data_IF_947907504534
#
_entry.id   IF_947907504534
#
_cell.length_a   1.000
_cell.length_b   1.000
_cell.length_c   1.000
_cell.angle_alpha   90.00
_cell.angle_beta   90.00
_cell.angle_gamma   90.00
#
_symmetry.space_group_name_H-M   'P 1'
#
loop_
_entity.id
_entity.type
_entity.pdbx_description
1 polymer ?
#
# COMPACT_ATOMS: atom_id res chain seq x y z
N UNK A 1 17.59 -27.66 -17.02
CA UNK A 1 16.78 -27.19 -15.26
C UNK A 1 15.76 -26.78 -15.11
N UNK A 2 14.56 -26.84 -15.92
CA UNK A 2 13.03 -25.93 -16.17
C UNK A 2 13.33 -24.95 -14.01
N UNK A 3 13.26 -24.11 -14.55
CA UNK A 3 12.90 -23.16 -13.62
C UNK A 3 11.35 -23.16 -13.61
N UNK A 4 11.18 -23.56 -12.66
CA UNK A 4 9.29 -23.45 -11.99
C UNK A 4 8.87 -22.04 -12.56
N UNK A 5 8.07 -21.85 -12.56
CA UNK A 5 7.35 -20.46 -12.96
C UNK A 5 7.23 -19.90 -11.34
N UNK A 6 7.45 -18.47 -11.37
CA UNK A 6 7.21 -18.06 -9.63
C UNK A 6 6.24 -18.00 -8.81
N UNK A 7 5.09 -18.51 -9.64
CA UNK A 7 4.08 -19.11 -9.12
C UNK A 7 3.94 -20.61 -8.23
N UNK A 8 5.04 -21.30 -8.35
CA UNK A 8 4.64 -22.29 -8.10
C UNK A 8 5.10 -22.69 -6.60
N UNK A 9 5.40 -21.23 -5.99
CA UNK A 9 5.86 -20.80 -4.63
C UNK A 9 4.70 -20.87 -4.00
N UNK A 10 3.58 -20.58 -4.49
CA UNK A 10 2.25 -19.79 -3.39
C UNK A 10 1.42 -21.57 -3.37
N UNK A 11 1.88 -22.29 -2.89
CA UNK A 11 0.84 -23.67 -3.03
C UNK A 11 0.71 -23.22 -1.53
N UNK A 12 0.49 -23.10 -0.18
CA UNK A 12 0.30 -22.87 0.59
C UNK A 12 0.18 -21.75 1.71
N UNK A 13 -0.62 -21.02 3.09
CA UNK A 13 -0.71 -20.39 3.70
C UNK A 13 1.06 -20.14 3.88
N UNK A 14 1.61 -20.75 4.61
CA UNK A 14 3.15 -20.95 5.46
C UNK A 14 3.95 -20.27 4.27
N UNK A 15 3.79 -20.79 3.13
CA UNK A 15 4.91 -20.12 1.79
C UNK A 15 4.40 -18.72 1.74
N UNK A 16 3.20 -18.25 1.61
CA UNK A 16 3.39 -17.16 1.74
C UNK A 16 3.24 -16.16 3.22
N UNK A 17 3.17 -16.73 4.03
CA UNK A 17 3.86 -15.94 5.40
C UNK A 17 5.32 -15.96 4.86
N UNK A 18 6.30 -17.26 4.66
CA UNK A 18 7.82 -16.96 4.16
C UNK A 18 7.73 -16.06 3.25
N UNK A 19 7.34 -16.09 2.30
CA UNK A 19 7.05 -14.59 1.20
C UNK A 19 7.15 -12.94 1.93
N UNK A 20 6.20 -13.27 2.51
CA UNK A 20 6.07 -11.62 2.80
C UNK A 20 7.23 -11.32 4.39
N UNK A 21 7.77 -12.48 5.05
CA UNK A 21 8.68 -12.25 5.95
C UNK A 21 10.16 -12.14 4.94
N UNK A 22 10.86 -12.77 4.12
CA UNK A 22 11.40 -12.17 3.34
C UNK A 22 11.86 -10.87 2.61
N UNK A 23 10.11 -10.49 2.41
CA UNK A 23 10.45 -9.26 1.96
C UNK A 23 10.14 -8.09 3.14
N UNK A 24 10.39 -8.26 4.08
CA UNK A 24 10.84 -7.31 4.93
C UNK A 24 9.08 -7.65 6.14
N UNK A 25 8.03 -7.97 5.50
CA UNK A 25 6.46 -8.22 6.29
C UNK A 25 6.14 -8.64 7.16
N UNK A 26 5.77 -8.22 8.11
CA UNK A 26 5.63 -9.01 9.43
C UNK A 26 3.79 -9.31 9.51
N UNK A 27 3.42 -10.52 8.50
CA UNK A 27 2.30 -10.88 8.69
C UNK A 27 1.66 -11.77 9.75
N UNK A 28 0.25 -11.33 9.65
CA UNK A 28 -0.40 -12.33 10.87
C UNK A 28 -1.28 -13.95 10.22
N UNK A 29 -1.19 -15.12 10.12
CA UNK A 29 -1.67 -15.93 9.96
C UNK A 29 -3.14 -15.64 8.92
N UNK A 30 -3.78 -15.04 9.61
CA UNK A 30 -5.22 -14.50 8.57
C UNK A 30 -4.91 -13.71 8.04
N UNK A 31 -3.89 -12.89 7.38
CA UNK A 31 -3.84 -11.97 6.76
C UNK A 31 -3.43 -12.46 5.28
N UNK A 32 -2.17 -13.73 5.64
CA UNK A 32 -1.53 -14.51 5.04
C UNK A 32 -2.61 -15.71 4.36
N UNK A 33 -3.55 -15.90 4.92
CA UNK A 33 -4.67 -16.53 4.21
C UNK A 33 -5.55 -16.05 3.57
N UNK A 34 -5.88 -14.50 3.68
CA UNK A 34 -6.37 -13.69 2.77
C UNK A 34 -6.28 -13.40 1.76
N UNK A 35 -4.57 -13.28 1.82
CA UNK A 35 -3.62 -12.84 0.65
C UNK A 35 -3.71 -14.42 -0.22
N UNK A 36 -3.49 -15.61 0.39
CA UNK A 36 -3.23 -16.51 -0.18
C UNK A 36 -4.65 -16.82 -1.04
N UNK A 37 -5.75 -16.85 -0.78
CA UNK A 37 -6.96 -17.03 -1.14
C UNK A 37 -7.12 -16.41 -2.74
N UNK A 38 -6.79 -15.32 -2.26
CA UNK A 38 -7.01 -13.72 -3.43
C UNK A 38 -5.94 -14.33 -4.64
N UNK A 39 -4.99 -14.61 -4.35
CA UNK A 39 -4.19 -15.34 -5.09
C UNK A 39 -4.32 -16.16 -5.79
N UNK A 40 -4.75 -17.58 -4.90
CA UNK A 40 -5.24 -18.82 -5.53
C UNK A 40 -6.71 -18.22 -6.80
N UNK A 41 -7.40 -17.69 -6.45
CA UNK A 41 -8.41 -17.43 -6.85
C UNK A 41 -8.79 -16.42 -7.85
N UNK A 42 -7.57 -15.48 -8.16
CA UNK A 42 -7.81 -14.59 -8.91
C UNK A 42 -8.64 -13.76 -9.15
N UNK A 43 -8.52 -13.43 -7.32
CA UNK A 43 -9.37 -12.08 -7.00
C UNK A 43 -8.86 -11.06 -6.49
N UNK A 44 -9.50 -10.07 -6.25
CA UNK A 44 -8.89 -8.13 -5.46
C UNK A 44 -9.11 -9.15 -3.60
N UNK A 45 -8.32 -8.56 -3.70
CA UNK A 45 -7.88 -7.91 -2.13
C UNK A 45 -8.06 -6.95 -1.45
N UNK A 46 -8.82 -6.81 -0.63
CA UNK A 46 -9.16 -5.28 0.09
C UNK A 46 -8.88 -5.09 0.93
N UNK A 47 -7.75 -4.57 1.66
CA UNK A 47 -7.28 -3.95 3.07
C UNK A 47 -7.81 -2.62 3.01
N UNK A 48 -8.85 -2.91 4.33
CA UNK A 48 -9.57 -1.70 5.15
C UNK A 48 -8.67 -1.70 6.46
N UNK A 49 -8.27 -0.49 7.07
CA UNK A 49 -7.75 -0.07 8.65
C UNK A 49 -7.31 1.15 8.68
N UNK A 50 -6.72 1.20 9.78
CA UNK A 50 -6.03 2.10 10.24
C UNK A 50 -4.67 2.44 9.58
N UNK A 51 -4.53 4.07 9.64
CA UNK A 51 -3.32 4.47 8.65
C UNK A 51 -1.86 4.10 9.65
N UNK A 52 -1.14 3.82 8.88
CA UNK A 52 0.64 3.06 9.04
C UNK A 52 0.57 1.88 9.87
N UNK A 53 -0.37 1.26 9.35
CA UNK A 53 0.04 -0.58 9.88
C UNK A 53 -0.27 -1.45 8.68
N UNK A 54 0.67 -0.65 7.31
CA UNK A 54 1.54 -1.57 6.36
C UNK A 54 0.62 -1.94 5.41
N UNK A 55 -0.85 -1.25 4.96
CA UNK A 55 -1.85 -1.89 3.98
C UNK A 55 -0.85 -1.81 2.46
N UNK A 56 -0.26 -0.68 2.67
CA UNK A 56 0.26 -0.23 1.25
C UNK A 56 1.41 -0.84 0.53
N UNK A 57 2.04 -1.45 1.73
CA UNK A 57 3.68 -2.04 1.59
C UNK A 57 3.74 -3.63 1.37
N UNK A 58 1.86 -4.00 1.54
CA UNK A 58 1.93 -5.54 0.77
C UNK A 58 1.52 -5.86 -0.46
N UNK A 59 1.84 -5.00 -1.08
CA UNK A 59 1.47 -4.71 -2.76
C UNK A 59 3.09 -4.22 -3.35
N UNK A 60 4.13 -3.35 -2.83
CA UNK A 60 5.58 -3.60 -2.85
C UNK A 60 6.26 -4.94 -2.40
N UNK A 61 5.61 -5.46 -1.67
CA UNK A 61 6.85 -6.92 -0.60
C UNK A 61 6.29 -7.87 -1.90
N UNK A 62 4.99 -8.18 -2.71
CA UNK A 62 4.13 -8.62 -2.90
C UNK A 62 5.15 -8.58 -5.04
N UNK A 63 4.87 -7.50 -5.06
CA UNK A 63 5.80 -7.45 -6.49
C UNK A 63 7.37 -7.67 -6.59
N UNK A 64 8.06 -7.18 -5.63
CA UNK A 64 9.37 -7.36 -5.21
C UNK A 64 9.61 -9.07 -5.39
N UNK A 65 8.48 -9.35 -4.27
CA UNK A 65 8.99 -10.92 -4.36
C UNK A 65 8.17 -11.84 -5.37
N UNK A 66 7.19 -11.85 -5.73
CA UNK A 66 7.31 -12.60 -7.45
C UNK A 66 7.71 -12.00 -8.52
N UNK A 67 8.82 -10.67 -8.48
CA UNK A 67 9.48 -10.43 -9.63
C UNK A 67 8.31 -10.07 -10.77
N UNK A 68 7.86 -9.05 -10.13
CA UNK A 68 6.46 -8.53 -10.90
C UNK A 68 6.32 -7.21 -11.33
N UNK A 69 6.00 -6.41 -12.22
CA UNK A 69 6.11 -4.84 -12.13
C UNK A 69 4.71 -4.13 -11.04
N UNK A 70 5.48 -3.49 -10.36
CA UNK A 70 4.10 -2.96 -9.60
C UNK A 70 3.60 -1.27 -9.97
N UNK A 71 2.82 -1.46 -10.34
CA UNK A 71 1.78 -0.57 -10.84
C UNK A 71 0.94 0.08 -9.82
N UNK A 72 1.18 1.43 -9.43
CA UNK A 72 0.28 1.83 -8.32
C UNK A 72 -0.47 3.04 -9.12
N UNK A 73 -1.55 2.94 -8.29
CA UNK A 73 -2.61 4.28 -8.68
C UNK A 73 -3.25 4.53 -7.38
N UNK A 74 -2.53 5.50 -7.31
CA UNK A 74 -2.98 6.94 -6.08
C UNK A 74 -4.63 7.10 -6.23
N UNK A 75 -5.13 7.16 -5.50
CA UNK A 75 -6.30 7.75 -5.00
C UNK A 75 -6.39 8.72 -4.24
N UNK A 76 -7.52 9.76 -4.76
CA UNK A 76 -7.56 10.92 -4.33
C UNK A 76 -8.87 12.31 -4.81
N UNK A 77 -9.08 12.66 -4.03
CA UNK A 77 -10.23 13.34 -4.66
C UNK A 77 -10.05 14.43 -6.13
N UNK A 78 -11.73 14.13 -7.16
CA UNK A 78 -11.36 14.38 -8.62
C UNK A 78 -10.51 13.75 -9.27
N UNK A 79 -9.70 12.46 -9.00
CA UNK A 79 -9.13 11.22 -9.75
C UNK A 79 -10.57 10.68 -10.59
N UNK A 80 -10.19 11.27 -11.94
CA UNK A 80 -11.14 10.86 -13.21
C UNK A 80 -10.46 9.89 -13.98
N UNK A 81 -11.06 9.64 -14.90
CA UNK A 81 -10.67 8.16 -16.19
C UNK A 81 -9.62 8.68 -16.67
N UNK A 82 -9.33 10.13 -16.96
CA UNK A 82 -8.35 10.26 -18.16
C UNK A 82 -6.67 10.53 -17.31
N UNK A 83 -6.75 10.24 -16.06
CA UNK A 83 -5.72 10.13 -15.08
C UNK A 83 -5.32 8.79 -15.01
N UNK A 84 -6.58 7.85 -14.79
CA UNK A 84 -6.59 6.74 -14.11
C UNK A 84 -6.30 5.73 -14.90
N UNK A 85 -7.06 5.97 -16.76
CA UNK A 85 -6.78 4.76 -17.61
C UNK A 85 -5.93 5.16 -18.95
N UNK A 86 -6.02 6.46 -19.14
CA UNK A 86 -5.45 6.64 -20.72
C UNK A 86 -5.26 8.54 -21.07
N UNK A 87 -4.45 9.18 -21.51
CA UNK A 87 -4.89 10.56 -22.19
C UNK A 87 -4.02 10.42 -23.64
N UNK A 88 -4.70 11.48 -24.62
CA UNK A 88 -4.16 11.72 -25.94
C UNK A 88 -3.47 12.40 -25.71
N UNK A 89 -1.81 12.20 -26.39
CA UNK A 89 -0.75 13.50 -26.30
C UNK A 89 -0.94 14.22 -27.30
N UNK A 90 -1.71 15.12 -27.32
CA UNK A 90 -2.27 16.10 -28.34
C UNK A 90 -1.54 16.88 -28.89
N UNK A 91 -0.03 17.52 -28.20
CA UNK A 91 1.08 17.77 -28.10
C UNK A 91 1.51 17.01 -29.42
N UNK A 92 2.17 16.32 -29.47
CA UNK A 92 2.35 15.49 -29.90
C UNK A 92 1.92 15.01 -31.32
N UNK A 93 0.36 14.67 -31.50
CA UNK A 93 -0.72 14.31 -32.68
C UNK A 93 0.06 16.51 -33.32
N UNK A 94 -0.13 17.08 -32.40
CA UNK A 94 -0.54 18.76 -33.68
C UNK A 94 0.95 18.21 -34.16
N UNK A 95 2.25 18.21 -33.53
CA UNK A 95 3.66 18.48 -33.87
C UNK A 95 3.86 17.68 -35.51
N UNK A 96 3.32 16.22 -35.37
CA UNK A 96 3.35 15.13 -36.51
C UNK A 96 2.25 15.79 -37.77
N UNK A 97 1.14 16.35 -37.17
CA UNK A 97 0.18 16.55 -38.45
C UNK A 97 1.25 18.08 -39.10
N UNK A 98 1.68 18.77 -38.11
CA UNK A 98 2.47 19.97 -38.55
C UNK A 98 3.57 19.66 -39.97
N UNK A 99 4.19 18.34 -39.07
CA UNK A 99 5.27 17.71 -39.99
C UNK A 99 4.87 17.25 -41.29
N UNK A 100 3.86 16.71 -40.89
CA UNK A 100 3.49 15.94 -42.51
C UNK A 100 2.75 16.77 -43.46
N UNK A 101 2.29 18.36 -42.82
CA UNK A 101 1.88 18.97 -44.09
C UNK A 101 2.71 19.83 -44.60
N UNK A 102 4.12 19.85 -43.74
CA UNK A 102 4.75 20.80 -44.03
C UNK A 102 5.99 19.21 -45.40
N UNK A 103 5.87 18.15 -44.75
CA UNK A 103 6.59 17.21 -45.89
C UNK A 103 5.72 17.20 -47.11
N UNK A 104 4.37 17.68 -47.53
CA UNK A 104 3.71 17.65 -48.47
C UNK A 104 3.33 16.03 -48.26
N UNK A 105 2.97 15.40 -47.86
CA UNK A 105 1.42 14.16 -47.55
C UNK A 105 0.12 15.21 -47.44
N UNK A 106 -0.36 14.28 -47.91
CA UNK A 106 -1.64 14.87 -48.24
C UNK A 106 -3.12 13.75 -48.09
N UNK A 107 -2.45 12.52 -47.64
CA UNK A 107 -3.25 11.31 -47.71
C UNK A 107 -4.48 11.66 -46.07
N UNK A 108 -5.61 12.03 -46.75
CA UNK A 108 -6.35 12.11 -45.24
C UNK A 108 -6.13 11.14 -44.36
N UNK A 109 -6.64 10.02 -45.02
CA UNK A 109 -6.98 8.76 -44.08
C UNK A 109 -6.30 8.15 -43.52
N UNK A 110 -4.50 8.19 -44.24
CA UNK A 110 -3.64 7.82 -43.48
C UNK A 110 -3.37 8.82 -42.20
N UNK A 111 -3.28 10.26 -42.16
CA UNK A 111 -3.33 11.14 -41.14
C UNK A 111 -3.62 10.29 -40.45
N UNK A 112 -5.51 10.22 -40.46
CA UNK A 112 -6.25 9.90 -39.43
C UNK A 112 -6.07 9.20 -38.91
N UNK A 113 -5.79 8.17 -39.46
CA UNK A 113 -5.79 6.59 -38.48
C UNK A 113 -4.16 6.70 -38.13
N UNK A 114 -3.21 7.51 -38.29
CA UNK A 114 -1.76 7.93 -37.68
C UNK A 114 -1.98 8.66 -36.25
N UNK A 115 -3.22 9.70 -36.36
CA UNK A 115 -2.99 10.52 -35.10
C UNK A 115 -4.00 9.68 -33.88
N UNK A 116 -4.55 9.02 -34.08
CA UNK A 116 -5.18 7.84 -32.85
C UNK A 116 -4.21 6.70 -32.62
N UNK A 117 -2.90 6.83 -32.68
CA UNK A 117 -2.44 4.60 -32.79
C UNK A 117 -1.81 5.27 -31.36
N UNK A 118 -1.47 3.82 -30.99
CA UNK A 118 -0.79 3.98 -29.88
C UNK A 118 0.20 4.51 -29.51
N UNK A 119 1.02 5.38 -30.39
CA UNK A 119 1.99 6.18 -30.40
C UNK A 119 1.90 6.88 -29.58
N UNK A 120 0.42 7.84 -29.96
CA UNK A 120 -0.09 8.80 -28.77
C UNK A 120 -0.44 8.54 -27.59
N UNK A 121 -0.86 7.55 -26.98
CA UNK A 121 -1.56 7.32 -25.78
C UNK A 121 -0.79 7.09 -24.33
N UNK A 122 -0.67 7.96 -23.95
CA UNK A 122 -0.13 8.43 -22.66
C UNK A 122 -1.04 7.45 -21.89
N UNK A 123 -0.44 5.85 -21.20
CA UNK A 123 -1.77 4.79 -20.77
C UNK A 123 -1.17 5.12 -19.31
N UNK A 124 -1.98 5.01 -18.71
CA UNK A 124 -1.78 5.05 -17.25
C UNK A 124 -2.32 4.21 -16.37
N UNK A 125 -1.95 4.65 -15.19
CA UNK A 125 -1.82 3.21 -13.78
C UNK A 125 -2.76 2.00 -14.60
N UNK A 126 -4.10 1.81 -14.77
CA UNK A 126 -5.55 1.46 -14.96
C UNK A 126 -5.45 0.30 -16.35
N UNK A 127 -4.86 1.47 -17.60
CA UNK A 127 -4.13 0.24 -18.89
C UNK A 127 -3.41 -0.33 -18.81
N UNK A 128 -2.24 0.53 -18.10
CA UNK A 128 -0.98 -0.36 -17.64
C UNK A 128 -1.12 -1.84 -16.94
N UNK A 129 -1.73 -1.71 -16.34
CA UNK A 129 -2.06 -3.13 -15.35
C UNK A 129 -3.20 -4.29 -16.52
N UNK A 130 -3.54 -3.40 -17.02
CA UNK A 130 -4.20 -4.79 -18.42
C UNK A 130 -3.07 -5.65 -19.07
N UNK A 131 -1.57 -4.72 -19.11
CA UNK A 131 -0.24 -4.90 -20.08
C UNK A 131 0.25 -6.12 -19.04
N UNK A 132 0.66 -7.49 -19.63
CA UNK A 132 1.69 -7.67 -19.18
C UNK A 132 2.93 -7.85 -19.45
N UNK A 133 4.04 -8.04 -18.98
CA UNK A 133 5.50 -7.50 -19.23
C UNK A 133 5.66 -8.29 -20.26
N UNK A 134 6.82 -7.83 -20.67
CA UNK A 134 7.99 -9.19 -22.05
C UNK A 134 8.09 -10.36 -21.35
N UNK A 135 8.22 -10.36 -20.22
CA UNK A 135 8.16 -12.00 -19.62
C UNK A 135 6.66 -13.06 -19.87
N UNK A 136 5.51 -11.92 -19.96
CA UNK A 136 3.93 -12.88 -20.24
C UNK A 136 3.47 -12.79 -18.93
N UNK A 137 4.48 -12.03 -17.60
CA UNK A 137 3.38 -11.60 -16.51
C UNK A 137 2.15 -10.93 -16.21
N UNK A 138 1.56 -11.38 -15.47
CA UNK A 138 0.82 -9.66 -15.21
C UNK A 138 0.91 -9.06 -14.05
N UNK A 139 0.75 -7.70 -13.86
CA UNK A 139 1.26 -7.14 -12.72
C UNK A 139 0.97 -7.06 -11.59
N UNK A 140 1.71 -6.20 -10.29
CA UNK A 140 0.60 -5.87 -9.39
C UNK A 140 0.31 -4.74 -9.68
N UNK A 141 -1.20 -4.55 -8.96
CA UNK A 141 -2.10 -3.48 -9.22
C UNK A 141 -2.43 -3.02 -8.31
N UNK A 142 -1.88 -1.94 -7.23
CA UNK A 142 -1.75 -0.94 -6.45
C UNK A 142 -2.95 0.18 -6.16
N UNK A 143 -3.89 -0.16 -5.50
CA UNK A 143 -5.01 1.11 -5.35
C UNK A 143 -4.89 1.69 -4.24
N UNK A 144 -4.43 2.49 -4.38
CA UNK A 144 -4.09 2.95 -2.48
C UNK A 144 -4.67 3.98 -2.30
N UNK A 145 -5.53 4.15 -1.18
CA UNK A 145 -6.29 4.74 -0.48
C UNK A 145 -7.52 5.33 -1.02
N UNK A 146 -8.46 4.64 -1.57
CA UNK A 146 -9.53 4.39 -2.31
C UNK A 146 -11.18 4.93 -1.71
N UNK A 147 -10.72 5.34 -0.48
CA UNK A 147 -11.37 6.08 0.32
C UNK A 147 -11.39 7.73 0.18
N UNK A 148 -10.40 8.01 -0.97
CA UNK A 148 -10.34 9.45 -1.26
C UNK A 148 -11.38 9.46 -2.31
N UNK A 149 -11.22 8.88 -3.40
CA UNK A 149 -11.83 9.17 -4.70
C UNK A 149 -13.50 9.13 -4.27
N UNK A 150 -14.41 9.45 -5.67
CA UNK A 150 -15.86 10.14 -6.21
C UNK A 150 -16.19 8.66 -6.08
N UNK A 151 -17.85 8.77 -5.70
CA UNK A 151 -18.61 7.05 -5.90
C UNK A 151 -18.83 7.15 -7.58
N UNK A 152 -18.35 8.30 -8.63
CA UNK A 152 -18.56 7.73 -10.62
C UNK A 152 -17.20 7.18 -10.47
N UNK A 153 -16.34 7.25 -9.59
CA UNK A 153 -14.98 6.16 -9.94
C UNK A 153 -14.97 5.06 -9.68
N UNK A 154 -15.37 5.10 -8.22
CA UNK A 154 -15.42 3.61 -7.73
C UNK A 154 -16.14 2.85 -9.13
N UNK A 155 -18.03 3.19 -9.18
CA UNK A 155 -18.30 2.40 -10.52
C UNK A 155 -17.65 2.15 -11.32
N UNK A 156 -16.57 2.76 -11.94
CA UNK A 156 -15.96 2.70 -13.39
C UNK A 156 -15.00 1.74 -12.58
N UNK A 157 -14.22 1.79 -11.48
CA UNK A 157 -13.06 0.96 -11.11
C UNK A 157 -13.66 -0.87 -10.77
N UNK A 158 -15.15 -0.83 -10.50
CA UNK A 158 -15.27 -1.69 -10.34
C UNK A 158 -16.05 -2.74 -11.72
N UNK A 159 -16.26 -2.26 -12.92
CA UNK A 159 -16.57 -2.61 -13.98
C UNK A 159 -15.27 -2.85 -14.50
N UNK A 160 -13.96 -2.30 -14.08
CA UNK A 160 -12.66 -3.08 -14.62
C UNK A 160 -12.14 -4.13 -13.93
N UNK A 161 -12.73 -4.05 -12.63
CA UNK A 161 -12.30 -5.42 -12.02
C UNK A 161 -13.29 -6.24 -11.83
N UNK A 162 -14.09 -6.53 -12.65
CA UNK A 162 -15.00 -7.64 -13.13
C UNK A 162 -14.65 -8.39 -14.18
N UNK A 163 -14.03 -7.39 -15.56
CA UNK A 163 -13.71 -8.22 -16.23
C UNK A 163 -12.75 -7.55 -17.03
N UNK A 164 -11.63 -7.06 -16.61
CA UNK A 164 -9.98 -6.60 -16.47
C UNK A 164 -9.57 -6.39 -17.90
N UNK A 165 -10.71 -5.12 -18.30
CA UNK A 165 -10.71 -4.80 -19.37
C UNK A 165 -11.12 -3.29 -19.77
N UNK A 166 -10.82 -2.39 -21.07
CA UNK A 166 -11.09 -1.02 -20.57
C UNK A 166 -11.25 -0.92 -22.08
N UNK A 167 -12.84 -0.02 -22.79
CA UNK A 167 -13.15 0.66 -23.68
C UNK A 167 -12.50 1.83 -24.26
N UNK A 168 -11.72 1.99 -24.82
CA UNK A 168 -10.98 3.09 -25.68
C UNK A 168 -11.90 3.51 -27.10
N UNK A 169 -12.49 4.38 -27.05
CA UNK A 169 -14.13 4.95 -28.10
C UNK A 169 -12.86 4.74 -29.71
N UNK A 170 -11.58 5.27 -29.27
CA UNK A 170 -10.85 5.42 -30.65
C UNK A 170 -9.76 4.15 -30.91
N UNK A 171 -10.00 3.09 -30.03
CA UNK A 171 -8.85 2.22 -30.54
C UNK A 171 -9.61 0.78 -30.18
N UNK A 172 -10.67 1.03 -29.58
CA UNK A 172 -11.53 -0.35 -29.09
C UNK A 172 -11.46 -1.09 -27.92
N UNK A 173 -11.35 -2.25 -27.39
CA UNK A 173 -11.45 -2.40 -26.24
C UNK A 173 -10.18 -3.39 -26.05
N UNK A 174 -9.42 -3.25 -24.88
CA UNK A 174 -8.72 -3.85 -24.30
C UNK A 174 -8.46 -4.31 -23.40
N UNK A 175 -8.48 -6.00 -23.50
CA UNK A 175 -8.47 -6.86 -22.16
C UNK A 175 -7.36 -7.44 -22.06
N UNK A 176 -7.12 -7.79 -20.91
CA UNK A 176 -5.86 -8.43 -20.02
C UNK A 176 -6.16 -9.87 -20.02
N UNK A 177 -4.93 -10.34 -21.31
CA UNK A 177 -4.53 -11.56 -21.12
C UNK A 177 -4.67 -12.35 -19.66
N UNK A 178 -4.31 -12.27 -19.03
CA UNK A 178 -4.37 -12.42 -17.66
C UNK A 178 -4.32 -11.40 -16.57
N UNK A 179 -5.10 -11.49 -15.54
CA UNK A 179 -5.66 -10.59 -14.68
C UNK A 179 -4.40 -9.96 -13.85
N UNK A 180 -4.03 -8.88 -13.52
CA UNK A 180 -3.28 -8.48 -12.11
C UNK A 180 -3.71 -9.12 -10.89
N UNK A 181 -2.36 -8.72 -10.26
CA UNK A 181 -3.21 -9.09 -8.75
C UNK A 181 -3.25 -7.93 -8.42
N UNK A 182 -4.47 -7.54 -7.90
CA UNK A 182 -5.06 -6.33 -7.25
C UNK A 182 -5.17 -6.23 -5.58
N UNK A 183 -4.61 -5.44 -5.31
CA UNK A 183 -4.41 -4.99 -3.63
C UNK A 183 -4.72 -3.59 -3.83
N UNK A 184 -5.86 -3.57 -2.60
CA UNK A 184 -6.93 -2.37 -2.92
C UNK A 184 -6.44 -1.55 -1.19
N UNK A 185 -6.41 -0.65 -0.84
CA UNK A 185 -5.84 -0.37 1.03
C UNK A 185 -7.12 1.10 0.47
N UNK A 186 -7.81 1.22 2.01
CA UNK A 186 -8.44 2.32 2.30
C UNK A 186 -8.04 2.13 3.58
N UNK A 187 -8.20 3.43 4.47
CA UNK A 187 -8.18 3.95 5.71
C UNK A 187 -9.60 4.27 6.30
N UNK A 188 -10.67 3.84 5.66
CA UNK A 188 -11.62 4.13 6.28
C UNK A 188 -11.79 5.41 6.26
N UNK A 189 -11.34 6.68 5.55
CA UNK A 189 -12.40 8.31 5.66
C UNK A 189 -13.34 8.00 5.50
N UNK A 190 -13.77 7.88 4.75
CA UNK A 190 -15.28 7.35 4.03
C UNK A 190 -15.70 6.05 4.15
N UNK A 191 -17.19 5.90 3.74
CA UNK A 191 -17.65 3.88 3.34
C UNK A 191 -17.98 4.42 1.82
N UNK A 192 -16.56 2.88 1.51
CA UNK A 192 -16.23 2.68 0.08
C UNK A 192 -17.68 1.73 -0.09
N UNK A 193 -17.99 1.95 -1.35
CA UNK A 193 -19.61 1.32 -1.86
C UNK A 193 -19.61 -0.49 -1.78
N UNK A 194 -20.83 -0.72 -1.58
CA UNK A 194 -20.92 -2.10 -1.18
C UNK A 194 -20.72 -3.11 -2.19
N UNK A 195 -20.06 -2.66 -3.23
CA UNK A 195 -20.34 -3.40 -4.62
C UNK A 195 -19.00 -4.14 -4.77
N UNK A 196 -17.73 -2.85 -4.32
CA UNK A 196 -16.33 -2.97 -4.50
C UNK A 196 -15.90 -4.04 -3.18
N UNK A 197 -16.77 -4.21 -1.98
CA UNK A 197 -16.00 -5.39 -1.03
C UNK A 197 -16.47 -6.66 -1.11
N UNK A 198 -18.23 -6.84 -1.68
CA UNK A 198 -18.53 -8.17 -2.26
C UNK A 198 -17.29 -8.91 -3.11
N UNK A 199 -16.91 -8.16 -4.58
CA UNK A 199 -16.21 -8.39 -5.45
C UNK A 199 -14.48 -9.02 -5.13
N UNK A 200 -13.97 -8.39 -3.68
CA UNK A 200 -13.01 -8.38 -3.46
C UNK A 200 -13.16 -9.80 -2.28
N UNK A 201 -11.69 -10.21 -1.71
CA UNK A 201 -11.23 -10.39 -0.37
C UNK A 201 -11.50 -9.27 0.26
N UNK A 202 -12.19 -9.22 1.26
CA UNK A 202 -12.00 -8.51 2.47
C UNK A 202 -11.23 -8.94 3.70
N UNK A 203 -10.30 -7.68 4.36
CA UNK A 203 -9.55 -7.80 5.34
C UNK A 203 -9.29 -6.96 6.38
N UNK A 204 -9.13 -6.99 7.43
CA UNK A 204 -9.31 -5.91 8.38
C UNK A 204 -7.86 -6.12 8.96
N UNK A 205 -6.95 -4.54 8.62
CA UNK A 205 -5.40 -4.22 9.26
C UNK A 205 -6.03 -4.04 10.66
N UNK A 206 -5.72 -4.72 11.24
CA UNK A 206 -5.72 -3.85 13.02
C UNK A 206 -4.23 -3.67 13.34
N UNK A 207 -4.03 -2.54 14.63
CA UNK A 207 -3.06 -2.37 15.18
C UNK A 207 -2.30 -3.65 15.67
N UNK A 208 -1.04 -3.74 15.33
CA UNK A 208 -0.26 -5.17 15.58
C UNK A 208 -0.50 -5.17 17.02
N UNK A 209 -0.20 -7.01 17.93
CA UNK A 209 -0.12 -6.76 19.18
C UNK A 209 1.20 -6.21 19.37
N UNK A 210 1.85 -6.70 21.22
CA UNK A 210 3.34 -6.05 21.70
C UNK A 210 3.89 -7.02 20.71
N UNK A 211 3.65 -8.52 20.50
CA UNK A 211 4.83 -9.75 20.26
C UNK A 211 5.05 -9.05 18.58
N UNK A 212 3.99 -9.24 18.15
CA UNK A 212 4.15 -8.84 16.09
C UNK A 212 4.68 -7.34 16.29
N UNK A 213 4.48 -6.27 16.87
CA UNK A 213 4.59 -5.31 16.35
C UNK A 213 6.21 -4.89 17.32
N UNK A 214 7.02 -5.94 17.99
CA UNK A 214 8.50 -6.29 18.53
C UNK A 214 9.14 -6.75 17.26
N UNK A 215 8.20 -8.04 16.75
CA UNK A 215 8.86 -8.26 15.30
C UNK A 215 9.36 -7.50 14.17
N UNK A 216 7.92 -6.92 14.09
CA UNK A 216 8.00 -6.03 12.74
C UNK A 216 9.52 -4.71 13.32
N UNK A 217 9.70 -3.96 14.43
CA UNK A 217 11.05 -3.85 14.81
C UNK A 217 12.62 -4.32 14.33
N UNK A 218 12.24 -5.19 14.87
CA UNK A 218 13.71 -6.42 14.57
C UNK A 218 13.89 -6.19 13.44
N UNK A 219 13.14 -6.16 12.20
CA UNK A 219 13.00 -6.34 10.99
C UNK A 219 13.31 -5.00 10.34
N UNK A 220 12.56 -3.85 10.89
CA UNK A 220 12.73 -3.00 10.28
C UNK A 220 13.74 -1.85 10.54
N UNK A 221 13.79 -1.81 11.67
CA UNK A 221 15.25 -1.05 12.52
C UNK A 221 16.33 -2.37 13.23
N UNK A 222 17.32 -2.84 11.93
CA UNK A 222 18.45 -3.49 12.76
C UNK A 222 18.74 -2.82 13.28
N UNK A 223 19.83 -3.54 14.47
CA UNK A 223 20.48 -2.59 15.69
C UNK A 223 20.22 -1.88 16.91
N UNK A 224 18.84 -2.22 16.66
CA UNK A 224 18.20 -1.68 18.00
C UNK A 224 18.45 -2.58 19.32
N UNK A 225 18.13 -2.21 20.26
CA UNK A 225 18.62 -2.68 21.65
C UNK A 225 17.18 -3.70 21.92
N UNK A 226 17.44 -4.78 22.18
CA UNK A 226 16.05 -5.76 22.95
C UNK A 226 15.21 -4.87 24.00
N UNK A 227 15.87 -4.37 24.92
CA UNK A 227 15.22 -4.24 25.88
C UNK A 227 14.77 -2.61 25.72
N UNK A 228 15.43 -1.39 24.70
CA UNK A 228 14.75 -0.41 24.58
C UNK A 228 13.42 -0.67 23.18
N UNK A 229 13.72 -1.47 22.35
CA UNK A 229 12.43 -2.12 21.81
C UNK A 229 11.02 -2.21 22.46
N UNK A 230 11.63 -3.49 23.78
CA UNK A 230 10.27 -4.07 24.56
C UNK A 230 9.82 -2.94 25.09
N UNK A 231 10.80 -2.06 25.82
CA UNK A 231 9.94 -0.46 26.08
C UNK A 231 9.16 0.03 25.19
N UNK A 232 9.74 0.46 23.96
CA UNK A 232 8.62 1.17 22.93
C UNK A 232 7.74 0.82 22.78
N UNK A 233 7.36 -0.65 22.53
CA UNK A 233 5.91 -1.10 21.89
C UNK A 233 5.37 -1.03 23.24
N UNK A 234 5.81 -1.43 24.89
CA UNK A 234 5.21 -1.39 25.63
C UNK A 234 4.24 -0.06 26.01
N UNK A 235 5.26 1.28 25.45
CA UNK A 235 4.81 2.48 25.67
C UNK A 235 3.84 2.60 25.09
N UNK A 236 3.97 2.65 23.60
CA UNK A 236 3.10 2.52 22.21
C UNK A 236 1.56 2.07 22.60
N UNK A 237 1.89 0.87 22.89
CA UNK A 237 0.59 -0.08 23.23
C UNK A 237 -0.61 0.52 24.22
N UNK A 238 0.23 0.76 25.67
CA UNK A 238 -0.03 1.90 26.30
C UNK A 238 -0.86 3.12 25.95
N UNK A 239 -0.44 3.85 24.74
CA UNK A 239 -0.51 4.54 24.92
C UNK A 239 -2.03 4.56 23.60
N UNK A 240 -1.97 3.46 22.90
CA UNK A 240 -3.16 3.05 22.09
C UNK A 240 -4.72 2.81 23.20
N UNK A 241 -4.44 2.65 24.59
CA UNK A 241 -5.51 2.12 25.45
C UNK A 241 -6.15 3.68 25.62
N UNK A 242 -4.92 4.85 25.43
CA UNK A 242 -5.41 6.63 25.85
C UNK A 242 -6.52 6.29 25.02
N UNK A 243 -7.21 7.78 25.42
CA UNK A 243 -8.38 8.37 24.46
C UNK A 243 -7.79 9.45 23.83
N UNK A 244 -7.27 9.33 22.86
CA UNK A 244 -6.47 10.07 21.80
C UNK A 244 -7.34 10.15 20.49
N UNK A 245 -6.85 11.56 19.80
CA UNK A 245 -7.71 12.05 18.83
C UNK A 245 -7.28 10.70 17.45
N UNK A 246 -5.91 10.84 17.44
CA UNK A 246 -5.34 9.60 16.66
C UNK A 246 -4.51 8.65 17.45
N UNK A 247 -4.46 7.61 17.25
CA UNK A 247 -3.56 6.91 17.41
C UNK A 247 -2.26 6.64 16.83
N UNK A 248 -1.32 6.54 17.46
CA UNK A 248 -0.37 6.32 16.56
C UNK A 248 -0.32 4.76 16.01
N UNK A 249 0.50 4.58 14.46
CA UNK A 249 0.21 3.65 13.48
C UNK A 249 2.19 3.06 14.20
N UNK A 250 2.25 1.66 13.24
CA UNK A 250 3.43 1.09 13.35
C UNK A 250 4.71 1.87 12.61
N UNK A 251 4.44 2.96 11.17
CA UNK A 251 5.41 3.85 10.60
C UNK A 251 5.51 4.59 12.44
N UNK A 252 4.68 5.46 12.48
CA UNK A 252 5.29 5.81 13.92
C UNK A 252 6.18 5.64 15.08
N UNK A 253 6.10 4.48 15.38
CA UNK A 253 6.41 3.47 16.26
C UNK A 253 7.87 3.28 15.26
N UNK A 254 8.04 2.94 14.39
CA UNK A 254 9.16 2.76 13.93
C UNK A 254 10.15 4.18 13.31
N UNK A 255 9.45 5.04 13.63
CA UNK A 255 10.34 6.27 12.97
C UNK A 255 10.57 6.77 14.57
N UNK A 256 9.10 6.77 15.64
CA UNK A 256 10.68 6.50 16.87
C UNK A 256 11.90 6.17 17.85
N UNK A 257 11.29 5.13 17.13
CA UNK A 257 12.24 4.07 17.19
C UNK A 257 13.58 4.02 16.74
N UNK A 258 13.54 4.33 15.63
CA UNK A 258 14.85 5.03 14.92
C UNK A 258 15.38 6.44 15.62
N UNK A 259 14.36 7.69 15.82
CA UNK A 259 14.96 8.61 16.57
C UNK A 259 15.64 8.28 18.03
N UNK A 260 15.28 7.46 18.51
CA UNK A 260 15.47 7.34 19.97
C UNK A 260 17.05 6.22 19.52
N UNK A 261 17.33 5.66 18.25
CA UNK A 261 18.74 4.82 17.89
C UNK A 261 19.67 6.13 17.36
N UNK A 262 19.39 7.13 16.65
CA UNK A 262 19.98 8.50 16.17
C UNK A 262 20.23 9.41 17.92
N UNK A 263 19.55 9.25 18.53
CA UNK A 263 20.20 10.31 19.71
C UNK A 263 20.96 9.00 21.13
N UNK A 264 21.40 8.12 20.68
CA UNK A 264 22.20 6.75 21.21
C UNK A 264 21.05 6.89 22.77
N UNK A 265 20.08 6.76 22.56
CA UNK A 265 19.39 6.03 23.89
C UNK A 265 19.26 4.94 24.21
N UNK A 266 19.84 3.95 24.68
CA UNK A 266 19.40 2.69 25.42
C UNK A 266 18.35 2.56 26.01
N UNK A 267 18.00 3.12 26.96
CA UNK A 267 16.50 3.11 27.54
C UNK A 267 15.46 4.11 27.53
N UNK A 268 14.90 3.85 27.43
CA UNK A 268 13.41 5.46 27.65
C UNK A 268 13.39 5.70 28.81
N UNK A 269 13.82 7.41 29.02
CA UNK A 269 14.14 7.66 30.84
C UNK A 269 12.78 9.36 29.62
N UNK A 270 12.11 9.82 31.23
CA UNK A 270 11.33 11.18 30.81
C UNK A 270 11.32 11.66 30.53
N UNK A 271 12.63 12.48 30.49
CA UNK A 271 13.18 13.71 29.38
C UNK A 271 13.36 13.21 27.76
N UNK A 272 13.66 12.20 27.68
CA UNK A 272 13.47 11.44 25.89
C UNK A 272 12.28 11.50 25.52
N UNK A 273 11.17 10.59 25.95
CA UNK A 273 9.71 11.13 25.71
C UNK A 273 9.29 12.45 25.67
N UNK A 274 9.30 13.08 26.74
CA UNK A 274 8.48 13.95 26.62
C UNK A 274 8.98 15.17 25.88
N UNK A 275 11.09 14.81 25.07
CA UNK A 275 11.36 16.15 23.88
C UNK A 275 11.06 15.29 22.21
N UNK A 276 10.56 13.56 22.81
CA UNK A 276 10.50 13.37 21.27
C UNK A 276 8.84 12.98 21.15
N UNK A 277 7.99 13.06 21.84
CA UNK A 277 6.55 12.90 21.93
C UNK A 277 6.12 13.13 20.14
N UNK A 278 6.63 14.09 19.83
CA UNK A 278 5.90 14.85 18.68
C UNK A 278 6.31 13.66 17.30
N UNK A 279 7.57 12.92 17.67
CA UNK A 279 7.33 11.73 16.38
C UNK A 279 6.01 10.99 16.72
N UNK A 280 5.69 10.40 18.10
CA UNK A 280 4.62 9.81 17.75
C UNK A 280 3.54 10.22 17.39
N UNK A 281 2.82 11.33 18.21
CA UNK A 281 1.88 12.03 18.18
C UNK A 281 1.79 12.98 17.52
N UNK A 282 0.54 13.26 16.57
CA UNK A 282 0.58 14.36 15.54
C UNK A 282 -0.33 15.95 15.79
N UNK A 283 -0.68 15.48 16.65
CA UNK A 283 -2.22 16.39 17.59
C UNK A 283 -1.69 17.00 18.50
N UNK A 284 -1.50 18.46 18.70
CA UNK A 284 -1.35 19.40 19.88
C UNK A 284 -1.76 19.11 21.31
N UNK A 285 -2.67 18.73 21.04
CA UNK A 285 -3.92 17.97 21.82
C UNK A 285 -3.42 17.02 22.47
N UNK A 286 -3.38 16.16 21.84
CA UNK A 286 -2.66 14.78 21.99
C UNK A 286 -1.26 14.79 23.00
N UNK A 287 -0.32 15.77 22.17
CA UNK A 287 0.76 15.68 23.02
C UNK A 287 1.04 16.60 24.41
N UNK A 288 -0.09 17.41 24.24
CA UNK A 288 -0.50 18.34 25.50
C UNK A 288 -1.07 17.48 26.80
N UNK A 289 -1.80 16.39 26.11
CA UNK A 289 -2.58 15.61 27.44
C UNK A 289 -1.73 14.35 27.46
N UNK A 290 -0.36 14.15 26.90
CA UNK A 290 -0.04 13.12 27.42
C UNK A 290 1.59 13.60 27.93
N UNK A 291 1.72 14.82 27.30
CA UNK A 291 3.46 15.28 28.05
C UNK A 291 3.37 15.46 29.15
N UNK A 292 4.85 15.49 30.40
CA UNK A 292 4.59 15.73 31.43
C UNK A 292 4.45 14.38 32.70
N UNK A 293 3.38 14.37 33.19
CA UNK A 293 2.92 13.64 34.19
C UNK A 293 2.72 11.98 33.37
N UNK A 294 1.46 12.25 32.54
CA UNK A 294 1.16 11.10 31.80
C UNK A 294 2.05 10.67 31.12
N UNK A 295 3.32 10.82 30.61
CA UNK A 295 4.18 9.94 29.60
C UNK A 295 4.86 9.50 31.17
N UNK A 296 5.33 10.22 31.74
CA UNK A 296 5.77 9.45 32.87
C UNK A 296 5.15 8.36 34.01
N UNK A 297 3.71 8.75 33.97
CA UNK A 297 3.05 7.58 34.74
C UNK A 297 2.94 6.32 33.31
N UNK A 298 2.80 6.55 32.37
CA UNK A 298 2.76 5.39 31.27
C UNK A 298 4.09 4.63 31.50
N UNK A 299 5.86 5.74 31.54
CA UNK A 299 6.52 4.80 31.35
C UNK A 299 7.17 3.96 32.75
N UNK A 300 6.56 4.58 33.74
CA UNK A 300 6.75 3.64 35.07
C UNK A 300 5.91 2.50 35.25
N UNK A 301 4.45 2.04 34.58
CA UNK A 301 4.12 1.56 34.56
C UNK A 301 4.89 0.61 33.74
N UNK A 302 5.29 0.99 31.82
CA UNK A 302 5.86 0.49 31.12
C UNK A 302 7.31 -0.61 31.87
N UNK A 303 8.04 -0.06 33.09
CA UNK A 303 9.05 -0.35 33.31
C UNK A 303 8.75 -1.43 34.91
N UNK A 304 7.92 -1.29 35.57
CA UNK A 304 6.92 -2.30 36.86
C UNK A 304 6.90 -3.80 35.74
N UNK A 305 5.78 -3.52 34.84
CA UNK A 305 5.56 -4.85 33.68
C UNK A 305 6.45 -5.85 33.57
N UNK A 306 7.41 -4.53 32.74
CA UNK A 306 8.85 -5.23 31.86
C UNK A 306 9.78 -6.32 32.89
N UNK A 307 9.69 -5.39 34.46
CA UNK A 307 10.51 -5.93 35.56
C UNK A 307 10.50 -7.31 36.00
N UNK A 308 8.49 -7.66 36.14
CA UNK A 308 7.55 -8.41 36.29
C UNK A 308 7.78 -9.90 35.59
N UNK A 309 7.93 -9.31 34.14
CA UNK A 309 8.18 -10.57 33.28
C UNK A 309 9.52 -11.08 33.50
N UNK A 310 10.63 -10.43 34.07
CA UNK A 310 11.84 -11.15 34.53
C UNK A 310 12.29 -11.66 35.86
N UNK A 311 10.79 -11.76 36.63
CA UNK A 311 11.25 -12.99 37.98
C UNK A 311 10.68 -13.87 37.45
#
# INVERSE_FOLDING_TARGET
MTESAPDSDLESVDAVMELLSKGNYVADRSLATALFLALRLGRPLFLEGEAGVGKTEIGKVLSEALGRRLIRLQCYEGLDVSSAVYEWNYAAQMIDIRLAEAAGDRDRERIESDIFSERFLIKRPLLQALESDVSGLPPVLLIDELDRTDEPFEAFLLEILSDFQVTIPEIGTITAEKPPIVIITSNRTREIHDAIKRRCFYFWVDYPDAKRELEILKVKVPGVDEALSRQVVAFVQKLRDKDLFKLPGVAETIDWTNALVQLDKIDLDPETVNSSLGVLLKYQDDIQKIQGSEAAAILDQVKADLASIHK
#
